data_IF_509650755375
#
_entry.id   IF_509650755375
#
_cell.length_a   1.000
_cell.length_b   1.000
_cell.length_c   1.000
_cell.angle_alpha   90.00
_cell.angle_beta   90.00
_cell.angle_gamma   90.00
#
_symmetry.space_group_name_H-M   'P 1'
#
loop_
_entity.id
_entity.type
_entity.pdbx_description
1 polymer ?
#
# COMPACT_ATOMS: atom_id res chain seq x y z
N UNK A 1 10.04 9.50 -8.47
CA UNK A 1 10.26 8.38 -8.99
C UNK A 1 9.65 9.00 -10.63
N UNK A 2 10.74 8.68 -11.65
CA UNK A 2 10.70 9.37 -13.28
C UNK A 2 9.98 8.44 -14.15
N UNK A 3 8.88 8.57 -14.23
CA UNK A 3 8.06 7.75 -15.18
C UNK A 3 7.65 8.67 -16.64
N UNK A 4 7.66 8.10 -17.29
CA UNK A 4 7.10 8.65 -18.75
C UNK A 4 5.83 8.92 -18.39
N UNK A 5 5.54 10.05 -18.99
CA UNK A 5 4.17 10.75 -18.78
C UNK A 5 3.40 9.52 -19.60
N UNK A 6 3.41 9.25 -20.82
CA UNK A 6 2.24 7.65 -21.15
C UNK A 6 2.17 6.61 -20.40
N UNK A 7 3.48 6.63 -19.63
CA UNK A 7 3.38 5.21 -18.97
C UNK A 7 2.05 5.78 -17.92
N UNK A 8 2.20 6.88 -16.86
CA UNK A 8 1.11 7.58 -16.14
C UNK A 8 -0.09 7.60 -16.49
N UNK A 9 -0.02 8.20 -17.94
CA UNK A 9 -1.48 8.37 -18.56
C UNK A 9 -2.51 7.18 -18.77
N UNK A 10 -1.06 5.73 -19.00
CA UNK A 10 -1.89 4.42 -19.11
C UNK A 10 -2.14 3.63 -18.05
N UNK A 11 -1.66 3.95 -16.63
CA UNK A 11 -1.85 3.64 -15.09
C UNK A 11 -3.35 4.20 -14.66
N UNK A 12 -2.89 5.63 -14.84
CA UNK A 12 -4.82 6.32 -14.68
C UNK A 12 -5.89 5.61 -15.76
N UNK A 13 -5.70 5.40 -16.83
CA UNK A 13 -6.92 4.77 -17.36
C UNK A 13 -7.02 3.42 -16.55
N UNK A 14 -6.02 2.69 -16.81
CA UNK A 14 -6.28 1.23 -16.52
C UNK A 14 -7.05 1.64 -14.92
N UNK A 15 -6.55 2.35 -14.06
CA UNK A 15 -7.64 2.46 -12.27
C UNK A 15 -7.86 3.90 -12.18
N UNK A 16 -9.09 3.69 -12.66
CA UNK A 16 -9.85 5.14 -12.55
C UNK A 16 -10.09 5.53 -11.71
N UNK A 17 -10.37 4.59 -10.41
CA UNK A 17 -10.30 5.00 -9.12
C UNK A 17 -9.39 5.65 -8.27
N UNK A 18 -7.66 6.16 -9.20
CA UNK A 18 -7.15 6.83 -8.66
C UNK A 18 -5.85 5.73 -8.24
N UNK A 19 -4.66 6.64 -8.90
CA UNK A 19 -3.22 6.20 -8.42
C UNK A 19 -2.27 7.53 -7.69
N UNK A 20 -1.62 6.91 -6.86
CA UNK A 20 -0.80 7.75 -6.17
C UNK A 20 0.82 7.28 -6.04
N UNK A 21 1.70 8.03 -6.08
CA UNK A 21 3.02 8.11 -5.85
C UNK A 21 3.35 8.01 -4.19
N UNK A 22 4.26 7.16 -3.69
CA UNK A 22 4.94 7.13 -2.42
C UNK A 22 5.71 6.66 -2.99
N UNK A 23 6.67 6.92 -1.68
CA UNK A 23 7.86 6.28 -1.02
C UNK A 23 8.35 6.24 -0.04
N UNK A 24 8.98 4.98 0.25
CA UNK A 24 9.59 4.94 1.77
C UNK A 24 11.00 4.95 2.11
N UNK A 25 12.03 5.24 3.14
CA UNK A 25 13.11 5.20 3.42
C UNK A 25 13.34 4.59 4.79
N UNK A 26 14.40 3.86 4.71
CA UNK A 26 14.71 2.89 5.88
C UNK A 26 16.21 2.99 6.17
N UNK A 27 16.58 2.84 7.48
CA UNK A 27 18.03 2.65 7.28
C UNK A 27 18.43 1.08 7.69
N UNK A 28 19.43 0.57 6.45
CA UNK A 28 19.25 -0.83 6.56
C UNK A 28 20.39 -1.23 7.46
N UNK A 29 20.78 -2.77 8.18
CA UNK A 29 21.32 -3.39 9.03
C UNK A 29 23.07 -2.39 8.83
N UNK A 30 23.11 -2.25 7.72
CA UNK A 30 24.74 -1.24 7.81
C UNK A 30 24.22 -0.50 7.70
N UNK A 31 23.72 0.50 8.55
CA UNK A 31 23.50 1.72 8.31
C UNK A 31 23.65 2.86 7.10
N UNK A 32 23.20 2.13 5.92
CA UNK A 32 22.92 2.80 4.67
C UNK A 32 21.36 3.03 4.42
N UNK A 33 20.99 4.66 4.21
CA UNK A 33 19.60 4.77 3.96
C UNK A 33 19.75 4.37 2.77
N UNK A 34 18.02 3.99 2.33
CA UNK A 34 17.42 3.04 1.33
C UNK A 34 16.18 3.81 1.05
N UNK A 35 15.89 4.68 0.05
CA UNK A 35 14.53 4.86 -0.42
C UNK A 35 14.24 3.92 -1.72
N UNK A 36 12.63 3.35 -1.56
CA UNK A 36 12.39 3.14 -2.39
C UNK A 36 11.02 3.62 -2.69
N UNK A 37 10.56 3.91 -3.86
CA UNK A 37 9.91 5.05 -4.65
C UNK A 37 8.74 3.67 -4.91
N UNK A 38 8.14 4.08 -5.46
CA UNK A 38 6.35 2.96 -6.34
C UNK A 38 5.33 4.10 -6.03
N UNK A 39 4.29 3.41 -7.38
CA UNK A 39 2.89 3.58 -7.64
C UNK A 39 1.89 2.60 -7.07
N UNK A 40 1.28 3.20 -6.24
CA UNK A 40 -0.22 2.56 -6.00
C UNK A 40 -1.38 2.87 -6.12
N UNK A 41 -2.46 1.70 -6.61
CA UNK A 41 -3.85 2.14 -6.77
C UNK A 41 -4.84 2.69 -5.68
N UNK A 42 -5.46 3.10 -5.77
CA UNK A 42 -6.96 3.20 -4.07
C UNK A 42 -7.42 1.86 -4.10
N UNK A 43 -7.74 1.55 -3.01
CA UNK A 43 -8.03 0.34 -2.74
C UNK A 43 -9.83 -0.05 -2.89
N UNK A 44 -9.99 -0.46 -3.53
CA UNK A 44 -11.62 -1.16 -3.87
C UNK A 44 -12.10 -2.02 -2.77
N UNK A 45 -13.26 -2.29 -2.98
CA UNK A 45 -14.15 -3.13 -1.29
C UNK A 45 -13.84 -4.33 -1.81
N UNK A 46 -13.23 -5.14 -3.32
CA UNK A 46 -12.59 -6.41 -3.23
C UNK A 46 -11.51 -6.69 -2.08
N UNK A 47 -10.57 -5.63 -2.62
CA UNK A 47 -9.60 -5.83 -2.02
C UNK A 47 -9.84 -5.41 -0.08
N UNK A 48 -10.44 -4.83 0.21
CA UNK A 48 -11.38 -4.98 2.27
C UNK A 48 -11.71 -6.28 2.22
N UNK A 49 -12.58 -7.09 1.22
CA UNK A 49 -13.53 -8.42 1.55
C UNK A 49 -12.21 -9.43 1.48
N UNK A 50 -10.92 -9.41 0.76
CA UNK A 50 -10.06 -10.43 0.72
C UNK A 50 -8.88 -9.94 1.99
N UNK A 51 -9.06 -8.88 1.59
CA UNK A 51 -8.10 -8.19 3.18
C UNK A 51 -8.80 -8.96 4.74
N UNK A 52 -10.20 -8.80 5.02
CA UNK A 52 -10.77 -9.13 5.81
C UNK A 52 -11.16 -10.49 5.86
N UNK A 53 -10.84 -11.13 4.91
CA UNK A 53 -10.71 -13.17 4.99
C UNK A 53 -9.59 -13.41 5.43
N UNK A 54 -8.38 -12.91 4.89
CA UNK A 54 -7.26 -13.19 4.88
C UNK A 54 -6.62 -12.68 6.84
N UNK A 55 -7.33 -11.70 6.80
CA UNK A 55 -6.96 -11.18 8.62
C UNK A 55 -7.16 -11.91 9.41
N UNK A 56 -8.19 -12.67 9.26
CA UNK A 56 -9.24 -13.61 10.23
C UNK A 56 -8.00 -14.90 10.57
N UNK A 57 -6.63 -14.85 9.42
CA UNK A 57 -5.48 -16.43 9.80
C UNK A 57 -4.75 -15.76 10.21
N UNK A 58 -3.96 -14.49 9.62
CA UNK A 58 -3.01 -14.06 9.98
C UNK A 58 -2.78 -12.13 9.40
N UNK A 59 -2.60 -11.56 10.20
CA UNK A 59 -2.73 -9.45 10.07
C UNK A 59 -1.70 -9.49 9.22
N UNK A 60 -0.78 -9.78 9.48
CA UNK A 60 0.64 -9.55 9.07
C UNK A 60 0.76 -10.08 7.41
N UNK A 61 0.00 -11.62 7.21
CA UNK A 61 -0.14 -11.95 5.97
C UNK A 61 -1.14 -11.52 4.79
N UNK A 62 -2.44 -10.95 5.75
CA UNK A 62 -3.07 -10.40 4.89
C UNK A 62 -2.64 -8.33 4.53
N UNK A 63 -1.94 -8.15 5.15
CA UNK A 63 -1.39 -6.28 4.80
C UNK A 63 -0.68 -6.63 4.15
N UNK A 64 0.93 -7.69 4.25
CA UNK A 64 1.29 -7.95 2.89
C UNK A 64 0.58 -8.22 1.44
N UNK A 65 -0.03 -9.07 1.10
CA UNK A 65 -0.92 -9.49 0.60
C UNK A 65 -1.77 -8.08 -0.39
N UNK A 66 -2.63 -7.75 0.57
CA UNK A 66 -3.05 -6.27 0.02
C UNK A 66 -1.90 -5.03 -0.51
N UNK A 67 -0.97 -5.05 0.30
CA UNK A 67 0.50 -3.80 -0.36
C UNK A 67 0.65 -4.94 -1.69
N UNK A 68 0.64 -5.85 -2.07
CA UNK A 68 1.47 -6.61 -3.32
C UNK A 68 0.09 -6.34 -4.18
N UNK A 69 -1.08 -6.32 -4.33
CA UNK A 69 -1.92 -6.08 -4.91
C UNK A 69 -2.15 -4.39 -5.08
N UNK A 70 -1.81 -3.82 -4.27
CA UNK A 70 -1.97 -2.34 -4.09
C UNK A 70 -0.99 -1.59 -5.10
N UNK A 71 0.53 -2.27 -5.20
CA UNK A 71 1.07 -1.48 -5.76
C UNK A 71 1.49 -2.14 -7.51
N UNK A 72 1.21 -1.15 -8.24
CA UNK A 72 0.98 -1.29 -9.60
C UNK A 72 2.65 -0.84 -10.46
N UNK A 73 3.48 -0.40 -9.64
CA UNK A 73 4.53 -0.47 -10.25
C UNK A 73 6.00 0.39 -8.87
N UNK A 74 6.95 -0.36 -8.83
CA UNK A 74 7.25 -0.94 -9.97
C UNK A 74 6.72 -2.65 -9.70
N UNK A 75 7.17 -3.66 -10.03
CA UNK A 75 6.85 -5.29 -9.15
C UNK A 75 6.80 -5.32 -7.98
N UNK A 76 5.76 -5.54 -7.27
CA UNK A 76 5.41 -5.50 -5.78
C UNK A 76 6.81 -6.40 -4.95
N UNK A 77 7.22 -7.57 -5.54
CA UNK A 77 7.86 -8.67 -4.98
C UNK A 77 8.93 -8.31 -4.16
N UNK A 78 10.14 -7.10 -5.01
CA UNK A 78 11.07 -7.11 -4.40
C UNK A 78 11.17 -5.64 -2.96
N UNK A 79 10.08 -5.14 -2.86
CA UNK A 79 9.25 -4.13 -1.80
C UNK A 79 8.18 -5.38 -1.30
N UNK A 80 7.83 -5.93 -1.22
CA UNK A 80 7.61 -6.97 -0.20
C UNK A 80 8.85 -7.60 0.53
N UNK A 81 9.47 -7.96 0.10
CA UNK A 81 10.80 -8.56 0.59
C UNK A 81 11.64 -7.99 1.40
N UNK A 82 11.57 -6.32 1.09
CA UNK A 82 11.89 -5.29 2.12
C UNK A 82 10.94 -5.08 3.06
N UNK A 83 10.09 -5.31 3.31
CA UNK A 83 9.41 -5.03 4.14
C UNK A 83 9.30 -6.03 5.22
N UNK A 84 9.84 -7.52 4.77
CA UNK A 84 9.45 -8.53 5.31
C UNK A 84 10.68 -8.27 6.35
N UNK A 85 11.92 -8.20 5.70
CA UNK A 85 13.37 -7.82 6.13
C UNK A 85 13.60 -6.60 7.35
N UNK A 86 12.43 -5.48 7.29
CA UNK A 86 12.68 -4.54 7.69
C UNK A 86 11.54 -4.36 8.74
N UNK A 87 10.98 -4.57 9.89
CA UNK A 87 10.02 -4.41 10.51
C UNK A 87 8.97 -3.20 10.57
N UNK A 88 9.87 -2.13 10.73
CA UNK A 88 9.79 -0.67 10.95
C UNK A 88 9.50 -0.10 9.54
N UNK A 89 9.75 -0.46 8.27
CA UNK A 89 9.70 -0.38 7.35
C UNK A 89 8.27 -0.45 6.97
N UNK A 90 8.20 -2.23 7.32
CA UNK A 90 6.19 -2.66 7.28
C UNK A 90 5.24 -1.49 7.85
N UNK A 91 5.58 -1.18 9.26
CA UNK A 91 4.77 -0.58 10.18
C UNK A 91 4.69 0.71 9.53
N UNK A 92 5.28 1.31 9.31
CA UNK A 92 5.84 2.94 8.66
C UNK A 92 4.33 3.04 7.31
N UNK A 93 4.64 2.26 6.25
CA UNK A 93 3.95 1.78 5.26
C UNK A 93 2.19 1.07 5.37
N UNK A 94 2.00 0.27 6.60
CA UNK A 94 0.48 0.10 6.67
C UNK A 94 -0.07 1.37 7.40
N UNK A 95 0.77 1.78 8.68
CA UNK A 95 0.13 3.39 8.87
C UNK A 95 -0.21 4.71 8.18
N UNK A 96 1.12 4.56 7.07
CA UNK A 96 0.80 5.98 6.20
C UNK A 96 0.47 5.28 4.71
N UNK A 97 0.39 4.29 4.30
CA UNK A 97 -0.59 3.78 3.00
C UNK A 97 -1.82 3.09 3.36
N UNK A 98 -1.85 1.81 4.30
CA UNK A 98 -2.82 1.44 4.45
C UNK A 98 -4.26 2.41 5.14
N UNK A 99 -4.10 2.75 6.54
CA UNK A 99 -4.75 3.02 7.08
C UNK A 99 -5.16 4.03 7.19
N UNK A 100 -4.64 5.39 5.66
CA UNK A 100 -5.83 6.22 5.28
C UNK A 100 -7.22 5.66 5.13
N UNK A 101 -6.82 4.47 3.64
CA UNK A 101 -7.94 4.02 3.04
C UNK A 101 -9.21 3.24 3.90
N UNK A 102 -8.52 2.64 5.11
CA UNK A 102 -9.54 1.94 5.74
C UNK A 102 -10.60 2.99 7.58
N UNK A 103 -10.77 4.09 6.77
CA UNK A 103 -11.60 5.05 8.03
C UNK A 103 -10.86 5.57 8.63
N UNK A 104 -9.43 6.25 8.76
CA UNK A 104 -8.94 7.02 8.82
C UNK A 104 -9.27 8.67 9.13
N UNK A 105 -9.94 8.67 7.61
CA UNK A 105 -10.43 10.37 7.62
C UNK A 105 -12.37 10.04 7.29
N UNK A 106 -12.85 8.90 7.71
CA UNK A 106 -14.10 8.84 7.19
C UNK A 106 -14.65 8.84 8.85
N UNK A 107 -15.80 9.81 8.99
CA UNK A 107 -17.10 9.86 9.74
C UNK A 107 -18.30 8.98 9.94
N UNK A 108 -18.73 8.35 10.78
CA UNK A 108 -20.32 7.95 10.52
C UNK A 108 -20.94 8.65 11.78
N UNK A 109 -21.94 8.85 11.43
CA UNK A 109 -23.19 9.44 12.65
C UNK A 109 -24.13 8.77 12.35
N UNK A 110 -24.80 8.07 13.88
CA UNK A 110 -26.00 7.40 13.56
C UNK A 110 -26.69 7.77 15.12
N UNK A 111 -27.70 7.40 14.84
CA UNK A 111 -28.91 7.81 16.01
C UNK A 111 -30.48 6.86 16.54
N UNK A 112 -30.57 6.29 17.56
CA UNK A 112 -31.53 5.31 17.24
C UNK A 112 -33.08 5.83 17.33
N UNK A 113 -33.86 6.06 16.65
CA UNK A 113 -34.95 6.60 16.59
C UNK A 113 -36.26 6.13 17.06
#
# INVERSE_FOLDING_TARGET
MELEKAKIEELKAKYPQGIYEGQISFTTNEDVLETVEFIYRKPVLADMEAYSKAAQKNAITANLNLIQSLIVHPEPAPIITQLRDYPAAYSRFVDDVISPFFGANVAVKSRKL
#
